data_IF_948726447277
#
_entry.id   IF_948726447277
#
_cell.length_a   1.000
_cell.length_b   1.000
_cell.length_c   1.000
_cell.angle_alpha   90.00
_cell.angle_beta   90.00
_cell.angle_gamma   90.00
#
_symmetry.space_group_name_H-M   'P 1'
#
loop_
_entity.id
_entity.type
_entity.pdbx_description
1 polymer ?
#
# COMPACT_ATOMS: atom_id res chain seq x y z
N UNK A 1 -16.02 -24.11 2.03
CA UNK A 1 -15.68 -23.33 2.82
C UNK A 1 -16.93 -22.58 3.45
N UNK A 2 -16.59 -22.72 4.93
CA UNK A 2 -17.83 -21.99 5.61
C UNK A 2 -17.27 -20.79 6.26
N UNK A 3 -18.35 -20.21 6.43
CA UNK A 3 -18.15 -18.31 7.17
C UNK A 3 -17.17 -18.30 8.47
N UNK A 4 -16.74 -19.24 9.11
CA UNK A 4 -16.07 -19.28 10.15
C UNK A 4 -14.56 -19.28 9.48
N UNK A 5 -14.57 -20.59 8.04
CA UNK A 5 -13.37 -20.38 7.64
C UNK A 5 -13.06 -19.46 7.20
N UNK A 6 -13.66 -18.73 6.15
CA UNK A 6 -13.28 -17.36 5.55
C UNK A 6 -12.54 -16.42 6.30
N UNK A 7 -13.56 -15.95 7.64
CA UNK A 7 -13.07 -15.02 8.83
C UNK A 7 -12.02 -15.62 9.45
N UNK A 8 -11.74 -16.56 9.65
CA UNK A 8 -10.31 -17.11 9.84
C UNK A 8 -9.37 -16.66 9.09
N UNK A 9 -9.59 -17.14 7.75
CA UNK A 9 -8.64 -16.63 6.67
C UNK A 9 -8.06 -15.28 6.64
N UNK A 10 -9.80 -14.53 6.52
CA UNK A 10 -9.78 -13.08 6.69
C UNK A 10 -8.81 -12.20 7.92
N UNK A 11 -8.72 -12.92 8.85
CA UNK A 11 -8.03 -12.48 10.50
C UNK A 11 -6.65 -12.40 10.04
N UNK A 12 -6.33 -14.01 9.49
CA UNK A 12 -4.87 -14.13 9.04
C UNK A 12 -4.12 -12.86 8.22
N UNK A 13 -4.82 -13.24 7.37
CA UNK A 13 -4.35 -12.37 5.92
C UNK A 13 -4.32 -10.34 6.73
N UNK A 14 -5.27 -10.40 7.29
CA UNK A 14 -4.93 -9.16 8.11
C UNK A 14 -4.04 -8.67 8.84
N UNK A 15 -3.59 -9.66 9.61
CA UNK A 15 -2.20 -9.63 10.27
C UNK A 15 -0.84 -9.18 9.42
N UNK A 16 -0.74 -10.20 8.55
CA UNK A 16 0.21 -10.10 7.44
C UNK A 16 0.48 -8.95 6.59
N UNK A 17 -1.44 -8.22 6.44
CA UNK A 17 -1.27 -6.54 5.69
C UNK A 17 -0.75 -5.82 6.51
N UNK A 18 -1.00 -5.65 8.25
CA UNK A 18 -0.81 -4.99 9.37
C UNK A 18 0.80 -4.69 9.22
N UNK A 19 1.54 -6.02 9.13
CA UNK A 19 2.76 -6.55 9.40
C UNK A 19 3.26 -5.48 7.66
N UNK A 20 3.35 -6.15 6.85
CA UNK A 20 3.39 -4.80 5.30
C UNK A 20 3.35 -3.46 5.22
N UNK A 21 2.24 -2.68 5.78
CA UNK A 21 2.20 -1.73 6.18
C UNK A 21 3.09 -1.12 6.84
N UNK A 22 3.54 -1.45 7.94
CA UNK A 22 4.58 -1.34 8.88
C UNK A 22 5.85 -1.20 8.46
N UNK A 23 6.47 -2.41 7.39
CA UNK A 23 7.56 -2.74 6.83
C UNK A 23 7.46 -1.43 5.46
N UNK A 24 6.31 -1.08 5.34
CA UNK A 24 6.14 -0.09 3.95
C UNK A 24 5.99 1.42 4.67
N UNK A 25 6.00 1.74 5.82
CA UNK A 25 6.22 3.06 6.35
C UNK A 25 7.67 2.98 6.64
N UNK A 26 8.72 2.38 7.02
CA UNK A 26 9.85 1.57 7.31
C UNK A 26 10.36 2.23 6.22
N UNK A 27 10.46 1.83 5.14
CA UNK A 27 10.55 1.85 3.84
C UNK A 27 10.63 3.16 3.55
N UNK A 28 9.66 4.20 3.76
CA UNK A 28 9.19 5.60 3.40
C UNK A 28 9.92 6.16 3.90
N UNK A 29 10.26 6.11 5.19
CA UNK A 29 11.07 7.11 6.24
C UNK A 29 12.61 6.65 5.54
N UNK A 30 12.82 5.48 5.39
CA UNK A 30 14.12 5.03 5.18
C UNK A 30 14.60 5.86 3.38
N UNK A 31 13.78 6.17 2.50
CA UNK A 31 13.58 6.91 1.32
C UNK A 31 13.54 7.89 1.44
N UNK A 32 12.99 8.87 2.45
CA UNK A 32 13.01 10.40 2.89
C UNK A 32 14.35 10.46 3.57
N UNK A 33 15.07 9.87 4.36
CA UNK A 33 16.15 9.97 5.23
C UNK A 33 16.97 10.06 3.66
N UNK A 34 17.33 9.03 2.68
CA UNK A 34 18.23 8.88 1.47
C UNK A 34 18.11 10.38 0.57
N UNK A 35 16.56 10.60 0.18
CA UNK A 35 16.88 12.07 -0.35
C UNK A 35 17.14 13.34 0.48
N UNK A 36 16.84 13.54 1.38
CA UNK A 36 17.85 14.46 2.40
C UNK A 36 19.00 13.94 2.72
N UNK A 37 19.85 12.91 2.59
CA UNK A 37 20.76 12.74 2.35
C UNK A 37 21.67 13.67 1.41
N UNK A 38 21.17 12.88 0.08
CA UNK A 38 21.34 13.11 -1.07
C UNK A 38 21.68 14.65 -1.33
N UNK A 39 20.37 15.42 -0.81
CA UNK A 39 19.90 16.94 -1.17
C UNK A 39 21.44 17.63 -0.03
N UNK A 40 21.77 17.30 1.13
CA UNK A 40 22.63 17.53 1.78
C UNK A 40 24.28 17.38 1.17
N UNK A 41 24.51 16.72 0.31
CA UNK A 41 25.59 16.39 -0.04
C UNK A 41 26.36 17.21 -1.50
N UNK A 42 26.90 18.01 -0.68
CA UNK A 42 27.12 19.10 -2.02
C UNK A 42 27.74 18.93 -3.31
N UNK A 43 28.60 17.97 -3.21
CA UNK A 43 29.19 17.45 -4.55
C UNK A 43 28.27 15.94 -4.80
N UNK A 44 26.94 16.19 -4.71
CA UNK A 44 25.86 14.94 -5.46
C UNK A 44 25.78 15.86 -6.99
N UNK A 45 26.13 14.58 -7.92
CA UNK A 45 25.86 14.91 -9.08
C UNK A 45 24.80 14.36 -9.33
N UNK A 46 24.16 14.96 -10.86
CA UNK A 46 23.18 14.64 -11.21
C UNK A 46 22.85 12.73 -11.40
N UNK A 47 23.18 11.84 -11.26
CA UNK A 47 23.61 10.70 -11.40
C UNK A 47 23.23 10.41 -10.33
N UNK A 48 23.58 10.96 -9.07
CA UNK A 48 23.01 10.71 -7.72
C UNK A 48 22.11 10.94 -7.63
N UNK A 49 21.59 11.76 -7.87
CA UNK A 49 20.16 12.89 -7.92
C UNK A 49 19.42 11.76 -8.12
N UNK A 50 19.62 11.36 -9.46
CA UNK A 50 19.08 9.88 -10.04
C UNK A 50 18.43 9.01 -9.39
N UNK A 51 19.17 8.36 -9.14
CA UNK A 51 19.96 6.85 -8.48
C UNK A 51 18.36 7.05 -6.96
N UNK A 52 19.38 8.20 -6.48
CA UNK A 52 18.08 8.74 -5.34
C UNK A 52 16.84 8.55 -5.31
N UNK A 53 16.36 9.36 -6.30
CA UNK A 53 14.68 9.35 -6.91
C UNK A 53 14.21 7.95 -7.27
N UNK A 54 15.12 7.23 -7.91
CA UNK A 54 14.72 6.29 -8.41
C UNK A 54 14.94 4.95 -6.93
N UNK A 55 15.47 5.05 -6.26
CA UNK A 55 15.68 4.59 -5.09
C UNK A 55 13.52 4.64 -4.61
N UNK A 56 13.37 6.19 -4.24
CA UNK A 56 11.99 6.21 -3.14
C UNK A 56 11.06 5.88 -4.31
N UNK A 57 11.22 5.91 -5.98
CA UNK A 57 10.01 5.35 -6.89
C UNK A 57 9.50 4.20 -6.38
N UNK A 58 10.68 3.53 -6.34
CA UNK A 58 10.94 1.89 -6.03
C UNK A 58 9.96 1.86 -5.01
N UNK A 59 10.18 2.58 -3.86
CA UNK A 59 9.89 2.05 -2.47
C UNK A 59 7.98 2.65 -2.49
N UNK A 60 7.69 3.85 -3.27
CA UNK A 60 6.74 3.81 -3.73
C UNK A 60 5.84 2.74 -4.20
N UNK A 61 6.51 2.21 -5.41
CA UNK A 61 5.70 1.25 -6.25
C UNK A 61 5.73 -0.13 -5.40
N UNK A 62 6.17 -0.51 -4.85
CA UNK A 62 6.42 -1.52 -3.99
C UNK A 62 5.47 -1.48 -2.59
N UNK A 63 5.40 -0.17 -2.24
CA UNK A 63 3.81 0.16 -1.13
C UNK A 63 3.05 -0.23 -1.73
N UNK A 64 2.61 0.70 -2.73
CA UNK A 64 1.43 0.62 -3.67
C UNK A 64 0.74 -0.92 -3.79
N UNK A 65 1.92 -2.07 -4.57
CA UNK A 65 1.71 -3.48 -4.47
C UNK A 65 1.11 -3.99 -3.25
N UNK A 66 1.64 -3.67 -1.77
CA UNK A 66 1.34 -4.23 -0.49
C UNK A 66 0.40 -3.53 -0.05
N UNK A 67 0.06 -2.00 -0.70
CA UNK A 67 -1.61 -1.66 -0.30
C UNK A 67 -2.66 -2.44 -0.92
N UNK A 68 -2.29 -2.63 -2.42
CA UNK A 68 -3.01 -3.63 -3.36
C UNK A 68 -3.65 -4.93 -3.20
N UNK A 69 -2.55 -5.34 -2.12
CA UNK A 69 -2.61 -6.61 -1.55
C UNK A 69 -3.64 -6.89 -0.39
N UNK A 70 -3.17 -5.49 0.70
CA UNK A 70 -4.02 -5.39 1.80
C UNK A 70 -5.70 -5.11 1.30
N UNK A 71 -6.30 -4.61 0.20
CA UNK A 71 -7.68 -4.11 0.04
C UNK A 71 -8.12 -5.65 -1.11
N UNK A 72 -7.16 -6.44 -1.49
CA UNK A 72 -7.31 -7.45 -2.25
C UNK A 72 -7.76 -8.63 -1.21
N UNK A 73 -7.48 -8.72 -0.01
CA UNK A 73 -7.92 -9.60 1.19
C UNK A 73 -9.40 -8.70 1.69
N UNK A 74 -9.90 -7.71 1.77
CA UNK A 74 -11.42 -7.32 2.16
C UNK A 74 -12.13 -7.86 0.50
N UNK A 75 -11.77 -7.60 -0.53
CA UNK A 75 -12.40 -8.10 -1.72
C UNK A 75 -13.18 -9.75 -2.11
N UNK A 76 -11.54 -10.38 -1.77
CA UNK A 76 -11.72 -11.51 -1.70
C UNK A 76 -12.33 -12.23 -0.87
N UNK A 77 -12.30 -11.76 0.48
CA UNK A 77 -13.35 -11.87 1.50
C UNK A 77 -14.67 -12.11 1.21
N UNK A 78 -15.11 -10.53 0.55
CA UNK A 78 -16.79 -10.58 0.63
C UNK A 78 -16.61 -11.12 -0.88
N UNK A 79 -15.87 -11.65 -1.86
CA UNK A 79 -16.32 -12.63 -2.82
C UNK A 79 -16.44 -13.94 -2.46
N UNK A 80 -15.72 -14.49 -1.67
CA UNK A 80 -16.05 -15.69 -0.83
C UNK A 80 -17.04 -15.92 -0.40
N UNK A 81 -17.24 -14.93 0.08
CA UNK A 81 -18.75 -14.51 1.27
C UNK A 81 -19.85 -14.71 0.46
N UNK A 82 -20.22 -14.28 -0.93
CA UNK A 82 -21.13 -13.94 -1.91
C UNK A 82 -21.51 -15.69 -2.32
N UNK A 83 -20.35 -16.28 -2.69
CA UNK A 83 -20.12 -17.51 -3.13
C UNK A 83 -21.30 -18.44 -2.02
N UNK A 84 -21.55 -18.05 -1.35
CA UNK A 84 -22.38 -18.87 -0.06
C UNK A 84 -23.92 -18.90 -0.33
N UNK A 85 -24.20 -20.29 -0.41
CA UNK A 85 -25.76 -20.35 -0.34
C UNK A 85 -26.72 -20.29 0.89
N UNK A 86 -25.93 -20.04 1.98
CA UNK A 86 -26.70 -19.52 3.36
C UNK A 86 -25.78 -18.77 3.88
N UNK A 87 -25.60 -17.64 3.88
CA UNK A 87 -24.62 -16.60 5.08
C UNK A 87 -25.48 -16.20 6.34
N UNK A 88 -24.55 -15.42 7.11
CA UNK A 88 -25.51 -14.95 8.54
C UNK A 88 -25.33 -13.56 7.59
N UNK A 89 -26.15 -12.38 8.13
CA UNK A 89 -26.72 -10.95 8.08
C UNK A 89 -25.23 -10.21 8.54
N UNK A 90 -24.92 -10.90 8.96
CA UNK A 90 -23.41 -10.08 9.25
C UNK A 90 -22.65 -10.14 8.08
N UNK A 91 -22.75 -10.88 7.65
CA UNK A 91 -22.30 -11.39 6.61
C UNK A 91 -22.59 -10.67 5.21
N UNK A 92 -23.74 -10.69 4.85
CA UNK A 92 -23.98 -9.56 3.96
C UNK A 92 -24.22 -7.94 4.14
N UNK A 93 -23.65 -8.01 5.66
CA UNK A 93 -23.88 -6.47 5.68
C UNK A 93 -21.95 -5.94 5.52
N UNK A 94 -21.14 -7.21 5.50
CA UNK A 94 -19.34 -7.38 4.92
C UNK A 94 -19.75 -6.71 3.94
N UNK A 95 -19.91 -7.31 3.23
CA UNK A 95 -20.16 -7.64 1.54
C UNK A 95 -20.82 -5.74 1.37
N UNK A 96 -21.82 -5.75 1.59
CA UNK A 96 -22.16 -4.28 1.46
C UNK A 96 -21.21 -3.36 1.71
N UNK A 97 -20.22 -3.04 2.89
CA UNK A 97 -19.22 -2.53 3.59
C UNK A 97 -18.16 -1.90 2.78
N UNK A 98 -17.67 -3.78 2.35
CA UNK A 98 -16.69 -3.48 1.18
C UNK A 98 -16.74 -3.11 0.18
N UNK A 99 -18.39 -3.56 -0.47
CA UNK A 99 -18.78 -2.25 -1.83
C UNK A 99 -18.45 -3.25 -2.68
N UNK A 100 -17.66 -4.29 -3.03
CA UNK A 100 -17.28 -4.84 -4.19
C UNK A 100 -17.08 -6.18 -3.75
N UNK A 101 -16.89 -7.11 -4.98
CA UNK A 101 -16.68 -8.69 -5.27
C UNK A 101 -16.10 -9.13 -6.32
N UNK A 102 -15.30 -7.62 -7.36
CA UNK A 102 -14.83 -7.93 -8.47
C UNK A 102 -13.23 -8.52 -8.01
N UNK A 103 -12.64 -9.30 -8.96
CA UNK A 103 -11.39 -10.02 -9.31
C UNK A 103 -11.17 -9.55 -10.71
N UNK A 104 -9.75 -9.59 -10.06
CA UNK A 104 -9.03 -9.43 -9.73
C UNK A 104 -8.56 -8.14 -9.17
N UNK A 105 -8.03 -7.38 -8.03
CA UNK A 105 -7.76 -6.37 -7.47
C UNK A 105 -7.06 -5.25 -7.86
N UNK A 106 -6.45 -4.56 -8.38
CA UNK A 106 -5.52 -3.72 -9.14
C UNK A 106 -4.94 -2.34 -8.84
N UNK A 107 -5.79 -2.19 -7.63
CA UNK A 107 -5.20 -0.56 -7.28
C UNK A 107 -5.70 -0.80 -5.34
N UNK A 108 -4.85 -0.04 -4.84
CA UNK A 108 -5.18 0.14 -3.29
C UNK A 108 -6.29 1.36 -3.50
N UNK A 109 -7.15 1.50 -1.81
CA UNK A 109 -8.41 2.31 -1.67
C UNK A 109 -7.68 3.89 -2.31
N UNK A 110 -8.59 4.79 -2.27
CA UNK A 110 -8.29 5.84 -2.96
C UNK A 110 -7.30 6.83 -2.07
N UNK A 111 -7.88 6.43 -0.85
CA UNK A 111 -7.28 7.63 -0.42
C UNK A 111 -5.39 6.86 0.36
N UNK A 112 -5.29 5.48 0.25
CA UNK A 112 -3.99 5.52 0.02
C UNK A 112 -3.27 5.99 -1.12
N UNK A 113 -3.66 5.32 -2.73
CA UNK A 113 -2.85 6.11 -3.81
C UNK A 113 -3.03 7.82 -3.19
N UNK A 114 -3.65 8.39 -2.67
CA UNK A 114 -3.63 10.11 -2.40
C UNK A 114 -2.00 10.10 -1.50
N UNK A 115 -1.98 9.24 -0.70
CA UNK A 115 -1.00 9.40 0.53
C UNK A 115 0.52 8.87 -0.43
N UNK A 116 0.15 8.16 -1.58
CA UNK A 116 1.48 7.94 -2.22
C UNK A 116 1.79 8.73 -2.72
N UNK A 117 0.83 9.10 -3.57
CA UNK A 117 1.01 10.31 -4.29
C UNK A 117 1.77 11.75 -3.48
N UNK A 118 1.16 11.90 -2.30
CA UNK A 118 2.00 12.68 -1.54
C UNK A 118 3.61 12.77 -1.03
N UNK A 119 3.74 11.00 -1.01
CA UNK A 119 5.17 10.98 -0.42
C UNK A 119 5.98 10.84 -1.75
N UNK A 120 5.50 10.21 -3.00
CA UNK A 120 6.72 10.40 -4.31
C UNK A 120 6.55 11.95 -4.42
N UNK A 121 5.76 13.05 -4.51
CA UNK A 121 6.01 14.31 -4.64
C UNK A 121 7.35 14.82 -3.70
N UNK A 122 7.02 14.78 -2.26
CA UNK A 122 7.76 14.62 -1.06
C UNK A 122 9.59 14.10 -1.24
N UNK A 123 10.08 12.56 -2.10
CA UNK A 123 10.72 12.33 -2.43
C UNK A 123 11.52 13.30 -3.09
N UNK A 124 10.82 13.52 -4.26
CA UNK A 124 11.13 14.73 -5.85
C UNK A 124 11.63 15.98 -5.15
N UNK A 125 10.45 16.02 -4.57
CA UNK A 125 10.87 17.81 -3.83
C UNK A 125 12.09 17.96 -2.91
N UNK A 126 12.35 16.95 -2.35
CA UNK A 126 13.48 17.04 -1.43
C UNK A 126 14.97 16.91 -2.60
N UNK A 127 15.10 16.17 -3.42
CA UNK A 127 16.09 15.90 -4.27
C UNK A 127 16.56 17.29 -5.00
N UNK A 128 15.07 17.41 -5.73
CA UNK A 128 15.26 18.65 -6.57
C UNK A 128 15.13 19.93 -6.03
N UNK A 129 14.84 20.07 -5.19
CA UNK A 129 14.77 21.58 -4.94
C UNK A 129 16.13 22.10 -4.59
N UNK A 130 16.36 23.67 -5.31
CA UNK A 130 17.36 24.45 -5.23
C UNK A 130 17.76 24.43 -3.56
N UNK A 131 19.17 24.59 -3.18
CA UNK A 131 19.06 25.04 -1.62
C UNK A 131 19.42 26.33 -1.95
N UNK A 132 18.59 27.20 -0.65
CA UNK A 132 18.44 28.49 -0.80
C UNK A 132 19.91 29.30 0.40
#
# INVERSE_FOLDING_TARGET
>A
MTEYEIYTLFNSGRLVGVTSFIGSIIAIWLALRVANMTRENEDANVVQKLVSTAFGLLIVAGTWMAMTLATSTWVITAYNLDLLESRSVFSDKFIEYVGTTELPVTSPMPMQMIFLAIVAIMIVSIIWTPKK
#
